data_IF_130980330666
#
_entry.id   IF_130980330666
#
_cell.length_a   1.000
_cell.length_b   1.000
_cell.length_c   1.000
_cell.angle_alpha   90.00
_cell.angle_beta   90.00
_cell.angle_gamma   90.00
#
_symmetry.space_group_name_H-M   'P 1'
#
loop_
_entity.id
_entity.type
_entity.pdbx_description
1 polymer ?
#
# COMPACT_ATOMS: atom_id res chain seq x y z
N UNK A 1 -17.54 -21.74 13.85
CA UNK A 1 -16.71 -20.19 13.61
C UNK A 1 -17.57 -19.76 12.07
N UNK A 2 -17.84 -18.61 11.99
CA UNK A 2 -18.19 -18.42 10.52
C UNK A 2 -16.87 -17.88 9.81
N UNK A 3 -15.97 -17.62 10.70
CA UNK A 3 -14.53 -17.43 9.57
C UNK A 3 -14.38 -18.88 9.25
N UNK A 4 -13.95 -19.86 10.10
CA UNK A 4 -13.65 -21.17 9.80
C UNK A 4 -14.27 -21.72 8.23
N UNK A 5 -15.63 -21.01 7.56
CA UNK A 5 -16.07 -21.61 6.72
C UNK A 5 -15.53 -21.23 5.55
N UNK A 6 -15.07 -20.24 5.41
CA UNK A 6 -14.29 -19.02 4.31
C UNK A 6 -12.66 -19.60 4.74
N UNK A 7 -12.62 -19.29 5.20
CA UNK A 7 -11.03 -19.62 5.82
C UNK A 7 -10.10 -20.54 7.04
N UNK A 8 -9.99 -21.82 7.05
CA UNK A 8 -10.46 -23.08 7.51
C UNK A 8 -9.29 -23.47 8.55
N UNK A 9 -8.48 -22.35 8.71
CA UNK A 9 -7.35 -22.40 9.92
C UNK A 9 -7.59 -22.01 11.27
N UNK A 10 -6.43 -22.72 11.36
CA UNK A 10 -6.42 -22.06 13.07
C UNK A 10 -5.22 -21.39 13.49
N UNK A 11 -5.79 -20.17 13.45
CA UNK A 11 -4.54 -19.36 13.82
C UNK A 11 -4.70 -18.37 14.96
N UNK A 12 -3.91 -17.26 15.31
CA UNK A 12 -4.13 -16.64 16.23
C UNK A 12 -3.90 -15.15 15.53
N UNK A 13 -4.86 -13.72 15.39
CA UNK A 13 -3.85 -12.41 14.80
C UNK A 13 -4.16 -11.36 15.67
N UNK A 14 -3.12 -10.72 16.31
CA UNK A 14 -3.17 -9.83 17.05
C UNK A 14 -2.54 -8.25 16.69
N UNK A 15 -3.29 -7.52 16.63
CA UNK A 15 -2.76 -6.00 16.28
C UNK A 15 -2.77 -5.08 17.71
N UNK A 16 -1.76 -4.71 17.66
CA UNK A 16 -1.28 -3.68 18.28
C UNK A 16 -0.43 -2.84 18.16
N UNK A 17 -1.26 -1.03 18.65
CA UNK A 17 -1.17 -0.13 18.19
C UNK A 17 -0.48 0.44 19.17
N UNK A 18 1.12 1.13 18.87
CA UNK A 18 1.70 2.53 20.05
C UNK A 18 2.15 2.94 19.85
N UNK A 19 1.57 4.05 20.51
CA UNK A 19 1.62 5.46 20.03
C UNK A 19 2.98 5.89 21.13
N UNK A 20 3.87 6.81 20.49
CA UNK A 20 4.83 7.67 21.44
C UNK A 20 4.89 8.50 20.71
N UNK A 21 4.98 10.22 20.99
CA UNK A 21 4.88 11.40 20.98
C UNK A 21 4.11 11.64 19.79
N UNK A 22 4.60 11.53 18.08
CA UNK A 22 4.23 11.54 16.97
C UNK A 22 3.92 10.39 16.28
N UNK A 23 4.17 9.22 16.60
CA UNK A 23 4.31 8.00 16.14
C UNK A 23 3.37 7.14 16.64
N UNK A 24 2.87 6.59 15.47
CA UNK A 24 1.79 5.61 15.88
C UNK A 24 2.51 3.97 15.19
N UNK A 25 2.77 3.29 16.00
CA UNK A 25 3.12 2.29 15.52
C UNK A 25 2.48 0.98 15.40
N UNK A 26 1.87 0.49 14.34
CA UNK A 26 0.95 -0.81 14.04
C UNK A 26 1.69 -2.16 13.99
N UNK A 27 1.61 -3.11 14.66
CA UNK A 27 2.33 -4.22 14.84
C UNK A 27 1.33 -5.53 14.67
N UNK A 28 1.48 -6.31 13.33
CA UNK A 28 0.39 -7.03 13.02
C UNK A 28 1.66 -9.00 13.60
N UNK A 29 0.44 -9.42 14.40
CA UNK A 29 1.67 -10.68 14.43
C UNK A 29 0.45 -11.80 14.27
N UNK A 30 0.42 -13.12 13.30
CA UNK A 30 0.15 -14.15 12.84
C UNK A 30 1.09 -15.46 13.55
N UNK A 31 -0.11 -16.08 13.87
CA UNK A 31 0.84 -17.27 14.95
C UNK A 31 -0.34 -18.29 14.46
N UNK A 32 0.28 -19.18 13.20
CA UNK A 32 -0.45 -20.51 13.12
C UNK A 32 -0.22 -21.13 14.50
N UNK A 33 -1.67 -21.50 14.83
CA UNK A 33 -2.24 -22.22 16.39
C UNK A 33 -2.98 -24.04 15.79
N UNK A 34 -2.51 -24.09 14.74
CA UNK A 34 -3.05 -25.35 13.78
C UNK A 34 -1.90 -26.15 13.72
N UNK A 35 -1.85 -27.54 13.06
CA UNK A 35 -0.88 -28.55 12.32
C UNK A 35 -0.73 -28.48 10.83
N UNK A 36 -1.34 -27.39 9.99
CA UNK A 36 -0.35 -27.55 8.69
C UNK A 36 -0.15 -25.96 8.15
N UNK A 37 0.43 -26.19 7.33
CA UNK A 37 0.77 -24.59 6.73
C UNK A 37 -0.66 -23.90 6.52
N UNK A 38 0.21 -22.41 7.11
CA UNK A 38 -0.98 -21.39 7.19
C UNK A 38 -0.25 -20.21 5.75
N UNK A 39 -1.49 -20.09 5.14
CA UNK A 39 -1.27 -18.84 3.99
C UNK A 39 -2.13 -18.23 4.24
N UNK A 40 -1.55 -16.85 4.74
CA UNK A 40 -2.09 -15.61 4.74
C UNK A 40 -1.95 -14.36 4.04
N UNK A 41 -2.59 -13.46 3.43
CA UNK A 41 -2.00 -11.89 3.26
C UNK A 41 -2.76 -11.26 4.06
N UNK A 42 -2.02 -9.98 4.67
CA UNK A 42 -1.96 -9.09 5.60
C UNK A 42 -1.90 -7.53 4.85
N UNK A 43 -2.34 -6.68 5.17
CA UNK A 43 -2.27 -5.15 4.77
C UNK A 43 -3.15 -4.30 5.51
N UNK A 44 -2.74 -2.60 5.44
CA UNK A 44 -2.96 -1.88 6.40
C UNK A 44 -3.60 -0.58 5.09
N UNK A 45 -4.87 -0.23 5.55
CA UNK A 45 -5.37 0.65 4.58
C UNK A 45 -6.10 2.07 5.29
N UNK A 46 -4.61 2.30 5.67
CA UNK A 46 -5.01 4.26 6.56
C UNK A 46 -5.04 5.20 5.74
N UNK A 47 -6.00 5.61 6.09
CA UNK A 47 -6.40 6.99 5.40
C UNK A 47 -5.95 8.40 5.98
N UNK A 48 -5.21 9.13 5.67
CA UNK A 48 -5.25 10.62 6.15
C UNK A 48 -5.60 11.77 5.65
N UNK A 49 -6.14 12.67 6.12
CA UNK A 49 -7.14 13.69 6.29
C UNK A 49 -6.16 15.20 5.74
N UNK A 50 -5.79 15.64 4.09
CA UNK A 50 -4.68 16.15 4.03
C UNK A 50 -5.93 17.46 3.52
N UNK A 51 -4.79 18.75 3.18
CA UNK A 51 -5.16 19.93 2.64
C UNK A 51 -5.50 19.70 1.00
N UNK A 52 -5.59 20.39 0.67
CA UNK A 52 -5.98 20.62 -1.08
C UNK A 52 -4.80 20.16 -2.05
N UNK A 53 -3.79 20.92 -1.42
CA UNK A 53 -2.39 20.83 -1.91
C UNK A 53 -1.54 19.83 -1.40
N UNK A 54 -0.82 19.07 -1.84
CA UNK A 54 0.30 18.24 -1.29
C UNK A 54 1.20 17.40 -2.54
N UNK A 55 1.82 17.16 -1.98
CA UNK A 55 2.92 16.22 -2.53
C UNK A 55 3.44 14.92 -2.25
N UNK A 56 3.36 13.66 -2.74
CA UNK A 56 3.58 12.84 -2.30
C UNK A 56 4.98 12.15 -2.69
N UNK A 57 5.25 12.29 -1.76
CA UNK A 57 7.02 11.82 -1.51
C UNK A 57 6.96 10.40 -1.35
N UNK A 58 8.37 9.91 -1.54
CA UNK A 58 8.70 8.75 -1.62
C UNK A 58 10.25 8.27 -1.39
N UNK A 59 10.16 7.25 -0.88
CA UNK A 59 12.01 6.81 -0.02
C UNK A 59 13.02 7.85 0.41
N UNK A 60 12.16 9.16 0.99
CA UNK A 60 12.76 10.22 1.54
C UNK A 60 13.58 9.45 2.33
N UNK A 61 15.20 10.15 2.82
CA UNK A 61 16.21 9.86 3.66
C UNK A 61 16.77 8.41 3.36
N UNK A 62 16.48 7.84 3.02
CA UNK A 62 16.80 6.39 1.85
C UNK A 62 17.69 6.20 0.96
N UNK A 63 18.71 5.35 0.86
CA UNK A 63 19.61 4.65 0.18
C UNK A 63 19.05 5.75 -1.40
N UNK A 64 17.60 4.88 -2.14
CA UNK A 64 17.20 5.48 -2.69
C UNK A 64 16.18 6.21 -2.89
N UNK A 65 16.99 7.47 -2.17
CA UNK A 65 15.69 9.14 -2.49
C UNK A 65 16.10 9.73 -3.54
N UNK A 66 17.69 9.26 -4.18
CA UNK A 66 17.60 10.06 -5.78
C UNK A 66 17.04 9.21 -6.67
N UNK A 67 15.67 8.13 -6.82
CA UNK A 67 15.63 7.61 -7.94
C UNK A 67 14.53 8.91 -8.30
N UNK A 68 14.51 8.64 -10.16
CA UNK A 68 14.19 10.19 -10.49
C UNK A 68 12.31 9.21 -11.31
N UNK A 69 12.46 7.42 -10.98
CA UNK A 69 11.32 6.57 -11.72
C UNK A 69 11.05 5.78 -10.90
N UNK A 70 9.71 5.73 -10.54
CA UNK A 70 9.01 4.21 -10.00
C UNK A 70 8.22 3.71 -11.02
N UNK A 71 7.87 2.40 -10.87
CA UNK A 71 7.00 1.32 -11.37
C UNK A 71 5.76 1.04 -11.24
N UNK A 72 4.56 1.42 -11.34
CA UNK A 72 3.57 0.94 -10.51
C UNK A 72 2.70 0.28 -11.77
N UNK A 73 1.51 -0.15 -11.21
CA UNK A 73 0.33 -1.10 -12.09
C UNK A 73 -0.94 -0.82 -11.07
N UNK A 74 -2.29 -1.01 -11.98
CA UNK A 74 -3.25 -0.82 -11.87
C UNK A 74 -3.90 -1.54 -11.80
N UNK A 75 -5.16 -1.37 -11.01
CA UNK A 75 -6.57 -2.54 -11.23
C UNK A 75 -7.47 -1.82 -12.23
N UNK A 76 -7.32 -3.35 -12.99
CA UNK A 76 -8.36 -3.71 -13.84
C UNK A 76 -9.85 -3.39 -13.64
N UNK A 77 -9.94 -2.09 -14.39
CA UNK A 77 -11.74 -2.30 -13.88
C UNK A 77 -12.79 -3.16 -14.03
N UNK A 78 -12.36 -4.08 -15.06
CA UNK A 78 -13.76 -5.20 -15.19
C UNK A 78 -13.04 -6.12 -14.07
N UNK A 79 -12.04 -6.77 -14.09
CA UNK A 79 -11.93 -7.87 -13.41
C UNK A 79 -11.36 -7.92 -11.63
N UNK A 80 -11.47 -6.50 -11.51
CA UNK A 80 -10.72 -5.62 -10.29
C UNK A 80 -9.49 -6.51 -10.01
N UNK A 81 -8.83 -7.27 -10.43
CA UNK A 81 -7.26 -7.82 -10.68
C UNK A 81 -6.31 -6.74 -10.76
N UNK A 82 -5.51 -7.26 -10.42
CA UNK A 82 -3.91 -6.37 -11.00
C UNK A 82 -3.96 -6.40 -12.03
N UNK A 83 -3.04 -5.75 -13.19
CA UNK A 83 -2.79 -5.45 -14.45
C UNK A 83 -1.01 -5.39 -14.56
N UNK A 84 -0.54 -6.62 -13.69
CA UNK A 84 0.51 -6.67 -13.72
C UNK A 84 1.61 -6.76 -14.91
N UNK A 85 0.67 -7.30 -16.40
CA UNK A 85 1.22 -7.14 -17.16
C UNK A 85 1.55 -5.98 -17.97
N UNK A 86 1.03 -4.90 -17.66
CA UNK A 86 0.96 -3.42 -18.34
C UNK A 86 1.61 -2.40 -17.07
N UNK A 87 2.89 -2.79 -16.50
CA UNK A 87 3.53 -1.66 -15.28
C UNK A 87 3.37 -0.10 -16.44
N UNK A 88 2.77 0.69 -15.28
CA UNK A 88 3.42 2.16 -15.98
C UNK A 88 4.90 2.73 -15.30
N UNK A 89 5.36 3.73 -15.60
CA UNK A 89 5.75 4.69 -15.33
C UNK A 89 5.87 6.36 -14.32
N UNK A 90 5.89 6.30 -13.42
CA UNK A 90 6.07 7.58 -12.39
C UNK A 90 7.29 8.28 -12.81
N UNK A 91 7.36 9.21 -13.24
CA UNK A 91 8.72 10.23 -12.99
C UNK A 91 8.64 11.47 -11.58
N UNK A 92 9.64 10.85 -11.14
CA UNK A 92 9.52 11.56 -10.03
C UNK A 92 10.91 12.94 -9.89
N UNK A 93 10.21 13.79 -9.46
CA UNK A 93 10.78 15.05 -9.38
C UNK A 93 11.39 15.74 -7.43
N UNK A 94 12.50 15.28 -7.33
CA UNK A 94 13.22 15.41 -6.11
C UNK A 94 12.02 13.91 -4.97
N UNK A 95 12.47 13.03 -5.39
CA UNK A 95 11.57 11.93 -4.53
C UNK A 95 10.27 12.01 -4.65
N UNK A 96 9.69 13.08 -5.47
CA UNK A 96 8.32 12.89 -5.15
C UNK A 96 7.38 13.79 -6.27
N UNK A 97 6.04 13.51 -6.45
CA UNK A 97 4.95 14.20 -7.22
C UNK A 97 4.08 14.68 -6.79
N UNK A 98 3.64 15.87 -7.52
CA UNK A 98 2.50 16.85 -6.91
C UNK A 98 0.99 15.83 -7.09
N UNK A 99 0.79 16.07 -6.20
CA UNK A 99 -1.30 15.96 -6.32
C UNK A 99 -1.87 16.56 -7.03
N UNK A 100 -2.31 15.78 -8.40
CA UNK A 100 -3.21 16.27 -8.74
C UNK A 100 -4.75 15.89 -9.36
N UNK A 101 -5.41 16.79 -9.53
CA UNK A 101 -6.83 16.29 -9.52
C UNK A 101 -7.00 14.65 -10.09
N UNK A 102 -6.68 14.36 -10.99
CA UNK A 102 -6.38 13.39 -11.96
C UNK A 102 -5.36 11.88 -11.32
N UNK A 103 -4.91 12.52 -10.62
CA UNK A 103 -4.03 11.36 -10.06
C UNK A 103 -4.53 10.19 -9.90
N UNK A 104 -5.45 9.68 -9.40
CA UNK A 104 -6.24 8.70 -8.79
C UNK A 104 -7.57 8.15 -9.85
N UNK A 105 -7.63 8.86 -11.08
CA UNK A 105 -8.47 8.71 -11.78
C UNK A 105 -8.78 7.01 -12.35
N UNK A 106 -7.93 6.34 -12.56
CA UNK A 106 -7.83 5.22 -12.56
C UNK A 106 -7.25 4.35 -11.31
N UNK A 107 -7.75 4.59 -10.41
CA UNK A 107 -8.05 4.12 -8.81
C UNK A 107 -6.07 3.83 -8.70
N UNK A 108 -6.00 2.94 -7.56
CA UNK A 108 -4.31 3.22 -6.90
C UNK A 108 -3.63 2.79 -7.47
N UNK A 109 -2.18 3.98 -7.47
CA UNK A 109 -1.11 3.60 -7.73
C UNK A 109 -0.49 2.33 -6.67
N UNK A 110 -0.21 1.10 -7.39
CA UNK A 110 0.49 -0.20 -6.68
C UNK A 110 2.05 -0.13 -7.38
N UNK A 111 2.49 0.03 -6.20
CA UNK A 111 4.70 -0.05 -6.63
C UNK A 111 4.80 -1.43 -5.52
N UNK A 112 4.82 -2.40 -6.55
CA UNK A 112 5.55 -3.81 -6.52
C UNK A 112 6.90 -3.73 -5.88
N UNK A 113 7.42 -5.00 -5.57
CA UNK A 113 8.51 -5.44 -5.85
C UNK A 113 9.87 -4.51 -4.91
N UNK A 114 8.59 -4.31 -3.71
CA UNK A 114 9.87 -3.31 -2.24
C UNK A 114 10.42 -2.50 -2.79
N UNK A 115 9.93 -1.39 -4.01
CA UNK A 115 10.43 -0.37 -4.36
C UNK A 115 10.06 0.82 -3.99
N UNK A 116 8.87 0.67 -2.61
CA UNK A 116 8.87 1.84 -1.51
C UNK A 116 8.78 1.12 -0.51
N UNK A 117 10.25 1.64 0.27
CA UNK A 117 10.20 1.34 1.99
C UNK A 117 9.85 2.68 2.91
N UNK A 118 9.57 4.00 2.00
CA UNK A 118 8.42 4.94 2.63
C UNK A 118 8.12 5.94 1.87
N UNK A 119 6.49 5.89 2.50
CA UNK A 119 5.71 6.53 1.32
C UNK A 119 5.59 7.81 2.56
N UNK A 120 5.29 9.20 1.96
CA UNK A 120 4.52 10.10 2.68
C UNK A 120 4.30 11.09 1.94
N UNK A 121 3.16 12.17 2.66
CA UNK A 121 2.89 13.73 1.99
C UNK A 121 3.53 14.56 2.68
N UNK A 122 4.63 15.84 2.07
CA UNK A 122 4.57 17.17 2.15
C UNK A 122 3.80 18.02 1.99
N UNK A 123 3.08 19.18 2.72
CA UNK A 123 2.50 20.17 2.69
C UNK A 123 3.32 21.09 3.05
N UNK A 124 3.36 22.31 1.70
CA UNK A 124 4.12 23.47 2.04
C UNK A 124 5.75 23.03 2.14
N UNK A 125 6.22 21.67 1.16
CA UNK A 125 7.44 21.34 1.54
C UNK A 125 7.81 20.89 2.91
N UNK A 126 6.91 20.44 3.57
CA UNK A 126 7.48 20.05 5.25
C UNK A 126 6.94 18.81 5.65
N UNK A 127 6.70 17.50 5.81
CA UNK A 127 6.59 16.40 6.20
C UNK A 127 5.39 16.46 7.36
N UNK A 128 3.95 16.33 6.43
CA UNK A 128 2.76 15.90 7.32
C UNK A 128 2.79 14.97 7.64
N UNK A 129 2.65 13.80 7.00
CA UNK A 129 2.51 12.27 7.42
C UNK A 129 3.51 11.45 7.10
N UNK A 130 4.16 10.29 7.55
CA UNK A 130 5.02 9.65 6.49
C UNK A 130 4.74 8.05 7.43
N UNK A 131 4.72 7.21 6.38
CA UNK A 131 4.10 5.52 7.00
C UNK A 131 6.01 5.35 6.13
N UNK A 132 6.44 4.08 7.24
CA UNK A 132 7.83 3.48 7.13
C UNK A 132 6.73 2.26 7.18
N UNK A 133 7.49 1.22 5.54
CA UNK A 133 6.54 -0.01 5.24
C UNK A 133 7.58 -0.92 4.59
N UNK A 134 9.05 -0.45 5.28
CA UNK A 134 10.26 -1.45 4.77
C UNK A 134 9.54 -3.09 5.13
N UNK A 135 10.00 -3.81 4.38
CA UNK A 135 9.88 -5.55 3.76
C UNK A 135 8.39 -5.91 3.39
N UNK A 136 7.80 -4.20 3.48
CA UNK A 136 6.39 -5.05 2.19
C UNK A 136 6.85 -5.10 1.17
N UNK A 137 6.35 -6.17 0.23
CA UNK A 137 6.17 -6.05 -1.04
C UNK A 137 5.69 -5.51 -1.63
N UNK A 138 4.60 -4.89 -1.43
CA UNK A 138 3.79 -3.91 -2.00
C UNK A 138 3.27 -2.92 -1.49
N UNK A 139 2.86 -1.62 -2.10
CA UNK A 139 2.47 -0.58 -1.45
C UNK A 139 1.39 0.64 -2.71
N UNK A 140 0.27 0.62 -2.13
CA UNK A 140 -0.53 1.24 -2.67
C UNK A 140 -0.88 2.61 -2.25
N UNK A 141 -0.98 3.51 -2.66
CA UNK A 141 -1.29 4.88 -3.02
C UNK A 141 -2.70 5.22 -3.38
N UNK A 142 -3.57 5.76 -2.58
CA UNK A 142 -4.80 5.90 -2.90
C UNK A 142 -5.83 6.83 -2.82
N UNK A 143 -6.32 7.86 -3.37
CA UNK A 143 -8.13 8.20 -3.23
C UNK A 143 -8.90 7.96 -3.83
N UNK A 144 -10.12 8.80 -3.65
CA UNK A 144 -11.07 8.71 -4.42
C UNK A 144 -11.06 8.91 -5.56
N UNK A 145 -11.20 8.22 -6.72
CA UNK A 145 -11.59 8.58 -8.39
C UNK A 145 -12.32 9.39 -8.45
N UNK A 146 -11.90 10.54 -9.13
CA UNK A 146 -13.13 11.78 -9.67
C UNK A 146 -13.55 12.02 -8.70
N UNK A 147 -12.82 12.36 -7.53
CA UNK A 147 -13.85 13.37 -6.39
C UNK A 147 -12.81 13.92 -5.59
N UNK A 148 -13.25 14.95 -5.24
CA UNK A 148 -12.20 16.12 -4.28
C UNK A 148 -12.00 15.51 -2.88
N UNK A 149 -11.31 14.31 -2.53
CA UNK A 149 -11.84 13.59 -1.59
C UNK A 149 -10.96 14.13 -0.28
N UNK A 150 -11.18 14.91 0.99
CA UNK A 150 -9.64 15.34 1.53
C UNK A 150 -8.76 14.65 2.06
N UNK A 151 -8.53 13.21 1.38
CA UNK A 151 -7.74 12.16 1.88
C UNK A 151 -7.14 11.59 1.21
N UNK A 152 -6.09 10.84 1.77
CA UNK A 152 -5.05 10.20 0.83
C UNK A 152 -5.01 8.83 1.63
N UNK A 153 -4.42 7.62 0.97
CA UNK A 153 -4.84 6.50 1.63
C UNK A 153 -3.09 6.13 1.56
N UNK A 154 -1.97 5.41 1.91
CA UNK A 154 -0.85 5.04 2.29
C UNK A 154 -1.00 3.71 2.79
N UNK A 155 -0.99 2.84 1.95
CA UNK A 155 -1.48 1.15 2.15
C UNK A 155 -0.42 -0.02 1.90
N UNK A 156 0.64 -0.18 2.71
CA UNK A 156 1.47 -1.25 3.14
C UNK A 156 0.50 -2.74 2.99
N UNK A 157 1.19 -3.90 1.99
CA UNK A 157 0.80 -5.13 2.02
C UNK A 157 1.63 -6.18 1.57
N UNK A 158 1.55 -6.80 2.71
CA UNK A 158 1.59 -8.71 2.46
C UNK A 158 0.60 -9.14 1.84
N UNK A 159 1.02 -9.74 0.91
CA UNK A 159 -0.18 -9.75 -0.34
C UNK A 159 -0.93 -8.84 -0.64
N UNK A 160 -0.92 -8.52 -2.39
CA UNK A 160 -2.21 -7.51 -2.81
C UNK A 160 -3.34 -8.23 -3.65
N UNK A 161 -4.25 -7.85 -4.03
CA UNK A 161 -5.51 -8.34 -4.88
C UNK A 161 -4.76 -9.31 -5.81
N UNK A 162 -5.27 -10.16 -6.52
CA UNK A 162 -4.55 -11.12 -7.39
C UNK A 162 -4.19 -10.28 -8.93
N UNK A 163 -3.69 -11.52 -9.48
CA UNK A 163 -2.96 -10.37 -11.15
C UNK A 163 -4.47 -10.73 -11.47
N UNK A 164 -5.00 -10.40 -12.86
CA UNK A 164 -5.82 -10.60 -13.90
C UNK A 164 -5.43 -11.88 -14.62
N UNK A 165 -6.38 -12.89 -14.29
CA UNK A 165 -6.30 -14.00 -14.97
C UNK A 165 -5.32 -15.07 -13.96
N UNK A 166 -5.29 -14.94 -12.73
CA UNK A 166 -5.37 -16.18 -11.38
C UNK A 166 -5.76 -16.78 -11.48
N UNK A 167 -6.01 -17.87 -11.55
CA UNK A 167 -6.95 -19.26 -10.86
C UNK A 167 -6.26 -20.48 -9.63
N UNK A 168 -5.00 -19.65 -9.51
CA UNK A 168 -4.37 -20.31 -8.34
C UNK A 168 -4.84 -20.47 -7.34
N UNK A 169 -4.80 -21.12 -6.10
CA UNK A 169 -4.77 -20.94 -4.46
C UNK A 169 -3.79 -19.96 -3.69
N UNK A 170 -3.96 -19.49 -2.93
CA UNK A 170 -3.54 -18.10 -1.60
C UNK A 170 -1.61 -19.19 -1.55
N UNK A 171 -1.41 -20.20 -1.37
CA UNK A 171 -0.23 -20.58 -1.39
C UNK A 171 0.97 -20.63 -2.78
N UNK A 172 -0.58 -20.24 -3.88
CA UNK A 172 0.62 -19.70 -5.22
C UNK A 172 0.68 -18.20 -5.32
N UNK A 173 0.44 -17.93 -4.47
CA UNK A 173 0.60 -16.09 -4.75
C UNK A 173 1.95 -15.88 -4.21
#
# INVERSE_FOLDING_TARGET
DETKKVYPFDFAFTVTQKLSGRTVTVIWEVENTGEEDLYFSVGGHPAFMIPEQYDIVFNKDLRNHGETELEYVLIDPETAGVDAAHPRKLSLINGKIPYTRTLFDEDALIFDNTQVERVGVEVDGKPYVTLTCKGFPSVGVWSKPKADAPFVCLEPWIGRCDNVGFDGELKDK
#
